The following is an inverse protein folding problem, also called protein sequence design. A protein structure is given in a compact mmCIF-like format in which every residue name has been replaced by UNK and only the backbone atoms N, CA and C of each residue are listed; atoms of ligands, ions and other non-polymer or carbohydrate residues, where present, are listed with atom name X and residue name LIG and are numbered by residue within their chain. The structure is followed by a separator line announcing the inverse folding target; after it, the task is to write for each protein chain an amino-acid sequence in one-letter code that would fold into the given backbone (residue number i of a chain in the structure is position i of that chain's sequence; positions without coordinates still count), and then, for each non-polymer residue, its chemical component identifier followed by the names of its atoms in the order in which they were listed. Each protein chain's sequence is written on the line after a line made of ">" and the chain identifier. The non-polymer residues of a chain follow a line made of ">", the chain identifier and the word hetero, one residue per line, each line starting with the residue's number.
data_IF_703752140919
#
_entry.id   IF_703752140919
#
_cell.length_a   1.000
_cell.length_b   1.000
_cell.length_c   1.000
_cell.angle_alpha   90.00
_cell.angle_beta   90.00
_cell.angle_gamma   90.00
#
_symmetry.space_group_name_H-M   'P 1'
#
loop_
_entity.id
_entity.type
_entity.pdbx_description
1 polymer ?
#
# COMPACT_ATOMS: atom_id res chain seq x y z
N UNK A 1 -24.70 4.16 -15.19
CA UNK A 1 -23.38 4.61 -15.46
C UNK A 1 -23.39 6.21 -14.81
N UNK A 2 -22.83 5.77 -13.74
CA UNK A 2 -22.74 7.67 -12.95
C UNK A 2 -21.63 7.86 -13.59
N UNK A 3 -21.47 9.40 -13.74
CA UNK A 3 -20.02 9.81 -14.59
C UNK A 3 -18.96 9.64 -13.69
N UNK A 4 -17.54 8.90 -13.83
CA UNK A 4 -16.73 8.72 -13.16
C UNK A 4 -16.60 9.86 -12.58
N UNK A 5 -16.59 10.89 -11.88
CA UNK A 5 -15.62 11.76 -11.08
C UNK A 5 -14.07 12.22 -12.21
N UNK A 6 -14.27 13.22 -13.21
CA UNK A 6 -13.45 12.63 -13.97
C UNK A 6 -12.16 13.81 -13.39
N UNK A 7 -12.81 14.98 -12.37
CA UNK A 7 -12.06 15.91 -12.43
C UNK A 7 -9.91 15.77 -11.51
N UNK A 8 -9.20 16.41 -12.36
CA UNK A 8 -8.19 16.27 -12.22
C UNK A 8 -7.79 16.38 -10.67
N UNK A 9 -7.24 15.93 -9.71
CA UNK A 9 -6.72 16.74 -8.58
C UNK A 9 -5.47 17.65 -8.64
N UNK A 10 -5.11 18.36 -7.81
CA UNK A 10 -4.24 19.52 -7.98
C UNK A 10 -2.93 18.93 -7.68
N UNK A 11 -1.57 19.25 -8.70
CA UNK A 11 -0.94 18.92 -8.32
C UNK A 11 0.08 19.17 -6.98
N UNK A 12 -0.11 19.80 -6.45
CA UNK A 12 0.30 20.17 -5.04
C UNK A 12 0.76 19.18 -4.15
N UNK A 13 2.28 19.65 -4.12
CA UNK A 13 2.64 18.63 -2.75
C UNK A 13 3.03 19.33 -1.50
N UNK A 14 2.11 19.65 -1.43
CA UNK A 14 2.85 20.74 -0.20
C UNK A 14 3.94 21.97 0.16
N UNK A 15 4.63 22.13 -0.69
CA UNK A 15 5.99 22.86 -1.02
C UNK A 15 4.60 24.16 -1.77
N UNK A 16 5.31 25.45 -1.00
CA UNK A 16 4.94 26.71 -1.50
C UNK A 16 5.79 27.36 -1.46
N UNK A 17 7.12 27.63 -2.92
CA UNK A 17 7.72 27.82 -3.09
C UNK A 17 8.43 27.95 -4.45
N UNK A 18 8.49 29.24 -5.00
CA UNK A 18 8.59 29.69 -6.31
C UNK A 18 10.50 29.64 -6.63
N UNK A 19 10.89 29.09 -7.70
CA UNK A 19 12.07 29.19 -8.13
C UNK A 19 12.31 30.28 -8.67
N UNK A 20 13.10 31.61 -8.11
CA UNK A 20 13.53 32.85 -9.20
C UNK A 20 13.98 32.52 -10.34
N UNK A 21 14.83 31.73 -10.91
CA UNK A 21 15.55 31.26 -12.41
C UNK A 21 14.29 30.99 -13.06
N UNK A 22 13.43 30.28 -12.98
CA UNK A 22 12.47 29.33 -13.96
C UNK A 22 11.09 29.84 -13.44
N UNK A 23 10.62 30.46 -12.41
CA UNK A 23 9.44 30.78 -12.51
C UNK A 23 8.14 30.01 -12.01
N UNK A 24 9.18 28.73 -11.94
CA UNK A 24 8.00 27.25 -11.18
C UNK A 24 8.29 27.18 -9.94
N UNK A 25 7.17 26.21 -9.42
CA UNK A 25 6.76 25.85 -8.06
C UNK A 25 8.20 24.94 -7.93
N UNK A 26 9.05 24.91 -6.74
CA UNK A 26 9.66 23.77 -6.76
C UNK A 26 9.50 22.32 -6.19
N UNK A 27 8.19 22.35 -5.78
CA UNK A 27 7.54 20.81 -5.54
C UNK A 27 6.69 20.09 -6.74
N UNK A 28 5.98 21.45 -7.45
CA UNK A 28 4.91 20.51 -8.47
C UNK A 28 4.90 21.11 -10.15
N UNK A 29 5.82 22.44 -9.74
CA UNK A 29 6.65 22.48 -11.19
C UNK A 29 5.32 23.42 -11.87
N UNK A 30 4.04 23.89 -11.26
CA UNK A 30 3.65 25.22 -11.93
C UNK A 30 3.84 26.37 -11.59
N UNK A 31 3.33 27.40 -12.43
CA UNK A 31 3.36 29.08 -11.89
C UNK A 31 2.88 29.24 -11.08
N UNK A 32 3.12 30.68 -11.09
CA UNK A 32 2.33 31.29 -9.92
C UNK A 32 1.10 31.74 -10.36
N UNK A 33 0.83 31.87 -11.04
CA UNK A 33 -0.73 31.92 -11.97
C UNK A 33 -1.48 31.10 -11.79
N UNK A 34 -0.53 29.65 -12.05
CA UNK A 34 -1.44 28.20 -12.29
C UNK A 34 -1.72 28.08 -11.15
N UNK A 35 -0.61 28.12 -10.22
CA UNK A 35 -1.56 28.14 -8.70
C UNK A 35 -2.59 28.65 -7.95
N UNK A 36 -2.31 30.14 -8.79
CA UNK A 36 -3.88 31.07 -8.28
C UNK A 36 -5.17 30.69 -8.79
N UNK A 37 -5.43 30.33 -10.23
CA UNK A 37 -6.38 30.19 -10.99
C UNK A 37 -6.48 28.55 -10.60
N UNK A 38 -5.83 27.99 -10.27
CA UNK A 38 -6.63 26.25 -10.20
C UNK A 38 -7.81 25.42 -9.69
N UNK A 39 -8.42 26.43 -9.09
CA UNK A 39 -9.54 26.32 -8.10
C UNK A 39 -11.24 26.88 -9.62
N UNK A 40 -10.52 27.96 -10.45
CA UNK A 40 -11.34 28.39 -11.26
C UNK A 40 -10.96 27.91 -12.06
N UNK A 41 -9.84 26.99 -13.09
CA UNK A 41 -9.64 26.64 -14.02
C UNK A 41 -11.19 25.29 -14.55
N UNK A 42 -11.29 25.36 -15.62
CA UNK A 42 -11.62 24.08 -16.04
C UNK A 42 -11.02 22.55 -16.02
N UNK A 43 -11.75 21.52 -16.65
CA UNK A 43 -11.06 20.62 -16.46
C UNK A 43 -9.74 20.45 -17.53
N UNK A 44 -10.42 20.99 -19.16
CA UNK A 44 -9.68 21.05 -19.91
C UNK A 44 -7.88 21.63 -20.19
N UNK A 45 -8.38 23.15 -18.81
CA UNK A 45 -7.35 24.01 -18.63
C UNK A 45 -6.20 22.95 -17.53
N UNK A 46 -6.85 22.34 -16.78
CA UNK A 46 -6.05 21.70 -15.68
C UNK A 46 -5.44 20.36 -16.34
N UNK A 47 -5.78 19.93 -17.40
CA UNK A 47 -5.31 19.02 -18.02
C UNK A 47 -4.42 19.43 -18.83
N UNK A 48 -4.45 20.42 -19.77
CA UNK A 48 -3.07 20.99 -20.33
C UNK A 48 -1.91 21.72 -19.10
N UNK A 49 -2.19 22.21 -17.98
CA UNK A 49 -1.66 22.46 -16.69
C UNK A 49 -0.69 20.64 -16.68
N UNK A 50 -1.24 19.85 -17.08
CA UNK A 50 -0.59 18.27 -16.44
C UNK A 50 0.20 17.95 -17.39
N UNK A 51 -0.32 18.18 -18.71
CA UNK A 51 0.57 17.43 -19.85
C UNK A 51 1.96 18.73 -19.59
N UNK A 52 1.79 19.54 -19.37
CA UNK A 52 3.38 20.48 -19.41
C UNK A 52 4.17 19.77 -18.16
N UNK A 53 3.38 19.43 -17.08
CA UNK A 53 4.79 19.31 -15.60
C UNK A 53 5.54 18.47 -16.16
N UNK A 54 5.45 17.09 -16.47
CA UNK A 54 6.92 15.97 -16.92
C UNK A 54 7.92 16.99 -17.17
N UNK A 55 8.11 17.45 -18.24
CA UNK A 55 9.14 18.07 -18.85
C UNK A 55 9.54 19.26 -17.35
N UNK A 56 8.82 20.02 -17.18
CA UNK A 56 8.97 21.27 -16.02
C UNK A 56 9.97 20.46 -14.96
N UNK A 57 9.17 19.29 -14.23
CA UNK A 57 9.31 18.35 -13.04
C UNK A 57 10.84 17.82 -13.61
N UNK A 58 11.31 17.20 -14.55
CA UNK A 58 12.21 17.22 -14.91
C UNK A 58 13.49 18.34 -15.41
N UNK A 59 13.07 19.30 -16.06
CA UNK A 59 13.89 20.35 -15.86
C UNK A 59 14.70 20.76 -14.17
N UNK A 60 13.54 20.73 -13.12
CA UNK A 60 13.38 21.10 -11.64
C UNK A 60 14.36 19.84 -11.02
N UNK A 61 14.76 18.99 -11.76
CA UNK A 61 15.14 17.24 -11.05
C UNK A 61 14.42 17.12 -9.67
N UNK A 62 12.77 17.31 -10.05
CA UNK A 62 12.37 16.95 -8.97
C UNK A 62 11.81 15.28 -8.62
N UNK A 63 12.26 15.06 -7.96
CA UNK A 63 12.34 13.63 -7.90
C UNK A 63 11.06 12.66 -6.96
N UNK A 64 10.44 13.34 -6.43
CA UNK A 64 9.07 13.19 -5.82
C UNK A 64 7.51 13.85 -6.51
N UNK A 65 6.90 12.98 -7.56
CA UNK A 65 5.87 13.95 -7.66
C UNK A 65 4.69 13.30 -8.10
N UNK A 66 3.68 13.98 -7.73
CA UNK A 66 2.35 13.54 -8.44
C UNK A 66 1.81 12.53 -9.87
N UNK A 67 1.27 11.49 -10.10
CA UNK A 67 0.73 11.09 -11.21
C UNK A 67 -0.43 12.13 -11.34
N UNK A 68 -0.79 12.90 -12.44
CA UNK A 68 -2.23 12.71 -13.01
C UNK A 68 -3.19 12.21 -12.97
N UNK A 69 -3.13 10.74 -12.57
CA UNK A 69 -4.30 9.83 -12.06
C UNK A 69 -5.32 10.37 -11.44
N UNK A 70 -6.77 9.99 -12.08
CA UNK A 70 -7.39 9.78 -11.12
C UNK A 70 -7.93 8.34 -10.41
N UNK A 71 -8.61 8.63 -9.86
CA UNK A 71 -9.06 6.98 -8.70
C UNK A 71 -9.45 5.78 -9.49
N UNK A 72 -9.96 6.13 -10.30
CA UNK A 72 -10.40 5.61 -11.63
C UNK A 72 -9.20 4.80 -12.33
N UNK A 73 -8.15 5.90 -12.85
CA UNK A 73 -7.36 5.40 -13.90
C UNK A 73 -6.20 4.84 -12.78
N UNK A 74 -6.19 5.04 -11.69
CA UNK A 74 -5.46 4.45 -10.41
C UNK A 74 -5.56 2.96 -10.82
N UNK A 75 -7.00 2.70 -10.96
CA UNK A 75 -7.81 1.38 -10.53
C UNK A 75 -7.60 0.70 -11.41
N UNK A 76 -7.82 1.06 -13.27
CA UNK A 76 -7.43 0.70 -14.81
C UNK A 76 -6.33 0.16 -14.80
N UNK A 77 -5.23 1.09 -14.10
CA UNK A 77 -3.62 0.94 -14.30
C UNK A 77 -3.52 -0.67 -13.32
N UNK A 78 -3.77 -0.34 -12.22
CA UNK A 78 -3.85 -1.63 -11.45
C UNK A 78 -4.06 -3.27 -11.84
N UNK A 79 -5.09 -2.99 -12.53
CA UNK A 79 -5.64 -4.02 -13.21
C UNK A 79 -5.05 -4.54 -14.01
N UNK A 80 -4.37 -3.54 -15.29
CA UNK A 80 -3.54 -3.66 -16.35
C UNK A 80 -1.94 -4.19 -15.63
N UNK A 81 -1.49 -3.93 -14.84
CA UNK A 81 -0.30 -4.31 -14.30
C UNK A 81 -0.46 -5.57 -13.76
N UNK A 82 -1.46 -6.44 -13.51
CA UNK A 82 -1.70 -7.28 -12.31
C UNK A 82 -2.17 -8.45 -13.26
N UNK A 83 -3.16 -7.92 -14.65
CA UNK A 83 -3.24 -8.83 -15.67
C UNK A 83 -2.33 -8.96 -16.23
N UNK A 84 -1.30 -8.14 -17.20
CA UNK A 84 -0.25 -8.55 -17.56
C UNK A 84 1.09 -9.52 -17.24
N UNK A 85 0.35 -9.87 -15.67
CA UNK A 85 1.76 -10.17 -14.72
C UNK A 85 3.20 -9.72 -14.85
N UNK A 86 2.58 -8.24 -13.73
CA UNK A 86 4.11 -7.76 -13.71
C UNK A 86 4.14 -6.84 -12.75
N UNK A 87 5.50 -6.59 -12.09
CA UNK A 87 5.71 -6.22 -10.69
C UNK A 87 5.24 -7.14 -9.67
N UNK A 88 5.04 -6.12 -8.27
CA UNK A 88 4.65 -6.78 -7.20
C UNK A 88 4.04 -5.84 -7.01
N UNK A 89 3.53 -6.50 -5.86
CA UNK A 89 2.57 -5.06 -4.58
C UNK A 89 2.77 -5.23 -3.41
N UNK A 90 3.18 -4.28 -2.93
CA UNK A 90 3.06 -4.44 -1.54
C UNK A 90 2.59 -3.55 -0.53
N UNK A 91 1.99 -4.09 0.77
CA UNK A 91 1.49 -2.84 1.61
C UNK A 91 2.12 -3.43 2.83
N UNK A 92 2.02 -2.48 3.81
CA UNK A 92 2.59 -2.56 5.13
C UNK A 92 3.73 -1.51 5.53
N UNK A 93 4.94 -1.82 6.19
CA UNK A 93 5.97 -0.56 6.83
C UNK A 93 7.16 -1.47 6.54
N UNK A 94 8.35 -0.87 6.06
CA UNK A 94 9.79 -1.77 6.78
C UNK A 94 9.39 -2.70 7.86
N UNK A 95 10.22 -3.77 7.53
CA UNK A 95 10.14 -4.42 8.37
C UNK A 95 8.73 -5.31 8.87
N UNK A 96 7.31 -5.12 8.32
CA UNK A 96 6.04 -5.42 8.84
C UNK A 96 5.90 -5.38 7.52
N UNK A 97 5.43 -6.50 6.12
CA UNK A 97 4.56 -6.25 5.02
C UNK A 97 4.44 -7.47 4.28
N UNK A 98 3.48 -7.29 3.35
CA UNK A 98 3.13 -8.11 2.52
C UNK A 98 3.27 -8.16 0.97
N UNK A 99 3.52 -9.33 0.29
CA UNK A 99 4.20 -8.97 -0.90
C UNK A 99 2.75 -9.98 -1.83
N UNK A 100 1.91 -9.57 -3.26
CA UNK A 100 1.69 -9.66 -4.37
C UNK A 100 2.03 -9.82 -5.39
N UNK A 101 3.12 -11.14 -5.54
CA UNK A 101 3.70 -10.96 -7.45
C UNK A 101 2.96 -11.12 -8.20
N UNK A 102 2.84 -10.38 -9.03
CA UNK A 102 1.95 -10.44 -10.48
C UNK A 102 3.21 -10.95 -11.38
N UNK A 103 3.42 -12.43 -10.99
CA UNK A 103 4.50 -13.08 -11.98
C UNK A 103 3.66 -13.61 -13.50
N UNK A 104 4.12 -14.23 -14.56
CA UNK A 104 3.85 -15.37 -15.46
C UNK A 104 2.93 -16.45 -15.02
N UNK A 105 4.03 -16.92 -14.14
CA UNK A 105 3.74 -18.33 -13.87
C UNK A 105 2.42 -18.40 -13.01
N UNK A 106 1.84 -17.15 -12.17
CA UNK A 106 1.06 -17.18 -11.04
C UNK A 106 -0.50 -17.08 -11.91
N UNK A 107 -1.60 -17.80 -11.20
CA UNK A 107 -2.54 -17.62 -11.96
C UNK A 107 -3.32 -17.05 -11.41
N UNK A 108 -3.94 -16.07 -11.95
CA UNK A 108 -4.69 -14.46 -10.94
C UNK A 108 -5.49 -14.01 -11.11
N UNK A 109 -6.86 -14.67 -11.19
CA UNK A 109 -8.18 -13.81 -11.06
C UNK A 109 -8.24 -12.45 -10.66
N UNK A 110 -8.92 -11.37 -11.56
CA UNK A 110 -9.59 -10.06 -11.09
C UNK A 110 -11.13 -10.20 -11.09
N UNK A 111 -11.55 -9.38 -10.18
CA UNK A 111 -12.62 -9.07 -10.09
C UNK A 111 -12.98 -7.65 -9.23
N UNK A 112 -13.78 -6.43 -10.26
CA UNK A 112 -14.29 -5.51 -10.11
C UNK A 112 -14.86 -4.98 -9.46
N UNK A 113 -15.35 -4.12 -8.88
CA UNK A 113 -16.92 -4.10 -7.93
C UNK A 113 -17.07 -3.13 -6.94
N UNK A 114 -17.96 -2.28 -6.58
CA UNK A 114 -18.30 -1.70 -5.55
C UNK A 114 -17.27 -0.82 -4.70
N UNK A 115 -16.31 -0.27 -5.68
CA UNK A 115 -15.63 0.68 -5.63
C UNK A 115 -14.25 -0.12 -5.30
N UNK A 116 -13.99 -1.60 -5.34
CA UNK A 116 -12.79 -2.32 -5.06
C UNK A 116 -11.97 -2.91 -6.21
N UNK A 117 -10.82 -3.16 -6.09
CA UNK A 117 -10.14 -4.46 -7.08
C UNK A 117 -10.00 -5.31 -6.05
N UNK A 118 -10.18 -6.82 -6.40
CA UNK A 118 -9.57 -7.71 -5.93
C UNK A 118 -8.89 -8.47 -6.71
N UNK A 119 -7.97 -8.92 -6.41
CA UNK A 119 -7.19 -10.24 -7.51
C UNK A 119 -6.81 -11.47 -6.57
N UNK A 120 -6.99 -12.28 -6.91
CA UNK A 120 -7.30 -13.63 -5.92
C UNK A 120 -6.24 -14.75 -7.31
N UNK A 121 -5.24 -15.20 -6.10
CA UNK A 121 -4.00 -16.31 -6.27
C UNK A 121 -4.23 -17.44 -5.47
N UNK A 122 -3.33 -18.67 -5.80
CA UNK A 122 -3.69 -19.71 -5.04
C UNK A 122 -3.63 -19.36 -3.69
N UNK A 123 -2.47 -18.79 -3.27
CA UNK A 123 -1.72 -18.89 -2.52
C UNK A 123 -1.61 -17.45 -1.81
N UNK A 124 -2.48 -16.46 -1.82
CA UNK A 124 -2.78 -14.98 -1.49
C UNK A 124 -3.83 -14.22 -2.42
N UNK A 125 -4.54 -13.39 -1.37
CA UNK A 125 -5.44 -12.06 -2.20
C UNK A 125 -4.70 -10.85 -2.15
N UNK A 126 -5.03 -10.17 -3.21
CA UNK A 126 -4.84 -8.57 -2.94
C UNK A 126 -6.39 -7.21 -2.83
N UNK A 127 -6.58 -6.94 -2.03
CA UNK A 127 -7.84 -5.94 -2.27
C UNK A 127 -7.43 -4.62 -2.37
N UNK A 128 -7.38 -3.51 -3.53
CA UNK A 128 -7.35 -1.70 -3.35
C UNK A 128 -8.90 -1.41 -3.50
N UNK A 129 -8.96 -0.59 -2.65
CA UNK A 129 -10.03 0.22 -2.14
C UNK A 129 -10.07 1.47 -2.99
N UNK A 130 -11.22 1.76 -3.61
CA UNK A 130 -10.59 2.75 -4.89
C UNK A 130 -11.57 3.82 -4.30
N UNK A 131 -11.00 5.40 -4.17
CA UNK A 131 -11.89 6.03 -3.22
C UNK A 131 -11.21 7.51 -3.63
N UNK A 132 -12.19 9.07 -3.99
CA UNK A 132 -11.79 10.31 -4.54
C UNK A 132 -10.55 10.52 -3.54
N UNK A 133 -9.87 10.35 -2.10
CA UNK A 133 -8.75 10.66 -2.05
C UNK A 133 -7.54 9.31 -2.45
N UNK A 134 -7.02 8.66 -3.10
CA UNK A 134 -6.50 8.04 -3.32
C UNK A 134 -5.26 8.93 -4.63
N UNK A 135 -4.48 8.67 -4.13
CA UNK A 135 -3.10 9.29 -5.48
C UNK A 135 -1.81 8.39 -5.45
N UNK A 136 -1.53 8.68 -6.14
CA UNK A 136 -0.06 7.69 -7.06
C UNK A 136 1.16 9.08 -7.25
N UNK A 137 2.03 8.28 -6.78
CA UNK A 137 3.61 9.07 -6.56
C UNK A 137 4.71 8.19 -7.64
N UNK A 138 5.57 9.02 -8.53
CA UNK A 138 6.24 8.34 -9.29
C UNK A 138 7.31 9.01 -8.31
N UNK A 139 8.70 8.60 -8.62
CA UNK A 139 10.08 8.83 -7.85
C UNK A 139 11.07 8.79 -9.34
N UNK A 140 10.73 8.29 -10.48
CA UNK A 140 11.76 7.95 -11.44
C UNK A 140 11.26 7.13 -12.35
N UNK A 141 11.41 7.87 -13.73
CA UNK A 141 10.97 7.24 -15.02
C UNK A 141 11.08 5.48 -14.63
N UNK A 142 9.84 4.52 -14.96
CA UNK A 142 9.95 2.81 -15.22
C UNK A 142 10.32 2.44 -13.47
N UNK A 143 10.03 3.49 -12.31
CA UNK A 143 10.42 3.03 -11.02
C UNK A 143 9.21 2.72 -10.96
N UNK A 144 9.28 2.73 -9.14
CA UNK A 144 8.17 2.28 -8.39
C UNK A 144 7.16 3.06 -8.44
N UNK A 145 6.09 3.04 -7.72
CA UNK A 145 4.78 3.56 -7.62
C UNK A 145 4.65 3.59 -6.63
N UNK A 146 4.25 5.06 -5.57
CA UNK A 146 3.61 4.72 -4.46
C UNK A 146 1.83 5.00 -4.43
N UNK A 147 1.09 4.28 -3.44
CA UNK A 147 -0.13 4.79 -3.56
C UNK A 147 -0.13 5.32 -2.27
N UNK A 148 -0.78 6.13 -2.16
CA UNK A 148 -0.98 7.14 -0.60
C UNK A 148 -2.32 7.50 -0.59
N UNK A 149 -2.54 8.17 -0.03
CA UNK A 149 -4.04 9.00 0.61
C UNK A 149 -3.60 10.16 1.55
N UNK A 150 -4.25 11.21 1.87
CA UNK A 150 -3.90 12.34 2.66
C UNK A 150 -4.16 11.76 4.06
N UNK A 151 -2.86 12.64 4.92
CA UNK A 151 -2.59 11.78 5.91
C UNK A 151 -3.79 11.75 7.40
N UNK A 152 -4.75 12.83 7.30
CA UNK A 152 -5.99 12.96 7.78
C UNK A 152 -6.97 11.76 7.62
N UNK A 153 -6.98 11.10 6.50
CA UNK A 153 -7.85 10.50 6.06
C UNK A 153 -7.29 8.92 5.89
N UNK A 154 -6.29 8.63 5.85
CA UNK A 154 -5.77 7.21 6.23
C UNK A 154 -4.89 6.53 7.18
N UNK A 155 -4.89 7.49 8.56
CA UNK A 155 -4.77 6.79 9.57
C UNK A 155 -5.94 6.10 10.10
N UNK A 156 -4.96 4.21 10.40
CA UNK A 156 -5.47 3.46 11.16
C UNK A 156 -5.45 3.18 12.44
N UNK A 157 -6.49 2.38 13.52
CA UNK A 157 -5.75 2.48 14.85
C UNK A 157 -4.63 1.86 15.25
N UNK A 158 -3.90 2.77 15.73
CA UNK A 158 -2.87 2.42 15.86
C UNK A 158 -2.08 1.43 17.75
N UNK A 159 -2.51 0.35 17.26
CA UNK A 159 -2.05 -0.30 18.37
C UNK A 159 -0.71 -0.74 18.90
N UNK A 160 0.25 -0.85 20.18
CA UNK A 160 1.52 -1.01 20.36
C UNK A 160 1.59 -2.56 21.18
N UNK A 161 0.94 -3.09 21.34
CA UNK A 161 0.73 -4.66 21.88
C UNK A 161 -0.18 -5.41 21.29
N UNK A 162 -0.01 -7.17 21.26
CA UNK A 162 -1.16 -7.36 20.55
C UNK A 162 -2.32 -7.87 21.18
N UNK A 163 -3.28 -7.24 19.93
CA UNK A 163 -4.80 -7.19 20.06
C UNK A 163 -5.67 -8.10 19.41
N UNK A 164 -6.60 -8.71 20.38
CA UNK A 164 -7.37 -9.50 19.59
C UNK A 164 -8.60 -8.46 18.79
N UNK A 165 -8.84 -8.95 17.64
CA UNK A 165 -9.86 -7.75 16.90
C UNK A 165 -11.20 -8.85 16.21
N UNK A 166 -11.54 -9.81 17.09
CA UNK A 166 -12.61 -10.69 16.74
C UNK A 166 -12.87 -11.27 15.65
N UNK A 167 -13.37 -11.69 15.17
CA UNK A 167 -13.97 -12.06 13.78
C UNK A 167 -13.54 -11.55 12.34
N UNK A 168 -12.87 -11.77 11.69
CA UNK A 168 -12.11 -11.10 10.38
C UNK A 168 -13.60 -10.99 9.50
N UNK A 169 -14.50 -9.92 10.15
CA UNK A 169 -15.83 -9.98 9.01
C UNK A 169 -15.38 -9.09 7.22
N UNK A 170 -14.33 -8.33 7.53
CA UNK A 170 -13.31 -7.76 6.52
C UNK A 170 -12.22 -8.86 5.70
N UNK A 171 -12.39 -10.05 5.48
CA UNK A 171 -11.98 -10.94 5.05
C UNK A 171 -12.16 -11.37 3.81
N UNK A 172 -11.61 -10.92 2.39
CA UNK A 172 -11.65 -11.36 1.13
C UNK A 172 -12.51 -12.05 0.77
N UNK A 173 -12.00 -13.21 1.51
CA UNK A 173 -13.00 -15.33 0.96
C UNK A 173 -13.87 -14.62 2.41
N UNK A 174 -14.86 -14.75 1.71
CA UNK A 174 -16.18 -15.12 2.87
C UNK A 174 -15.78 -16.48 3.82
N UNK A 175 -15.09 -16.93 3.30
CA UNK A 175 -14.79 -18.51 4.08
C UNK A 175 -13.75 -18.24 5.61
N UNK A 176 -13.21 -17.15 5.02
CA UNK A 176 -12.31 -16.59 6.69
C UNK A 176 -13.12 -15.60 7.10
N UNK A 177 -14.47 -14.96 7.08
CA UNK A 177 -15.01 -13.59 7.59
C UNK A 177 -15.25 -14.30 9.36
N UNK A 178 -15.28 -15.79 9.83
CA UNK A 178 -16.00 -15.67 11.05
C UNK A 178 -14.13 -16.67 11.85
N UNK A 179 -13.12 -16.71 11.29
CA UNK A 179 -11.94 -17.02 11.82
C UNK A 179 -11.82 -16.06 12.46
N UNK A 180 -10.59 -16.17 13.12
CA UNK A 180 -10.19 -14.54 14.61
C UNK A 180 -9.10 -13.83 14.27
N UNK A 181 -8.94 -12.67 14.21
CA UNK A 181 -7.70 -11.78 13.83
C UNK A 181 -7.31 -11.16 14.85
N UNK A 182 -5.66 -11.59 15.04
CA UNK A 182 -4.93 -10.43 16.21
C UNK A 182 -3.83 -9.76 15.29
N UNK A 183 -3.95 -8.52 15.94
CA UNK A 183 -3.21 -7.69 15.61
C UNK A 183 -1.75 -7.81 16.20
N UNK A 184 -0.67 -7.66 15.66
CA UNK A 184 0.05 -8.02 16.56
C UNK A 184 1.02 -6.57 17.30
N UNK A 185 0.22 -5.68 16.53
CA UNK A 185 0.23 -4.60 17.49
C UNK A 185 2.09 -3.57 17.46
N UNK A 186 2.26 -3.60 16.42
CA UNK A 186 3.52 -3.11 15.19
C UNK A 186 3.72 -1.60 15.79
N UNK A 187 2.39 -0.81 16.30
CA UNK A 187 2.78 0.44 16.84
C UNK A 187 3.14 1.62 15.62
N UNK A 188 2.00 1.23 14.20
CA UNK A 188 2.26 2.25 13.11
C UNK A 188 0.74 2.71 12.97
N UNK A 189 0.54 3.84 12.31
CA UNK A 189 -0.76 4.56 11.88
C UNK A 189 -0.80 4.22 10.64
N UNK A 190 0.46 4.00 9.67
CA UNK A 190 -0.67 3.74 8.15
C UNK A 190 -0.58 2.31 8.03
N UNK A 191 -0.21 1.41 8.73
CA UNK A 191 -0.45 -0.06 8.48
C UNK A 191 -0.62 -1.10 9.24
N UNK A 192 -1.44 -1.74 9.59
CA UNK A 192 -1.23 -3.33 10.52
C UNK A 192 -0.73 -4.32 9.83
N UNK A 193 -0.21 -5.44 10.79
CA UNK A 193 0.40 -6.97 10.55
C UNK A 193 -0.21 -7.99 11.32
N UNK A 194 -1.22 -8.39 11.05
CA UNK A 194 -2.32 -9.01 11.74
C UNK A 194 -1.68 -10.69 11.63
N UNK A 195 -2.20 -11.47 11.93
CA UNK A 195 -2.84 -13.44 12.24
C UNK A 195 -4.05 -13.95 11.91
N UNK A 196 -4.46 -14.64 11.32
CA UNK A 196 -5.60 -14.66 10.71
C UNK A 196 -5.95 -16.15 11.24
N UNK A 197 -7.32 -17.44 12.41
CA UNK A 197 -6.73 -18.27 12.31
C UNK A 197 -8.05 -18.66 12.64
N UNK A 198 -8.73 -19.93 11.93
CA UNK A 198 -9.65 -20.51 12.18
C UNK A 198 -9.51 -21.98 13.50
N UNK A 199 -7.95 -22.05 13.74
CA UNK A 199 -7.94 -22.96 14.80
C UNK A 199 -7.86 -22.35 15.98
N UNK A 200 -8.90 -23.07 16.88
CA UNK A 200 -9.17 -22.46 18.30
C UNK A 200 -8.06 -22.87 19.18
N UNK A 201 -7.23 -23.65 19.00
CA UNK A 201 -6.11 -24.10 20.36
C UNK A 201 -4.96 -23.12 19.70
N UNK A 202 -4.65 -22.63 18.77
CA UNK A 202 -3.82 -21.29 18.42
C UNK A 202 -4.24 -19.91 18.74
N UNK A 203 -5.67 -19.83 18.29
CA UNK A 203 -6.41 -18.76 18.57
C UNK A 203 -6.10 -18.63 20.30
N UNK A 204 -6.65 -19.88 21.03
CA UNK A 204 -6.44 -19.47 22.53
C UNK A 204 -5.06 -19.25 23.03
N UNK A 205 -3.68 -19.69 22.55
CA UNK A 205 -2.74 -19.27 22.50
C UNK A 205 -2.12 -17.55 22.36
N UNK A 206 -2.85 -17.29 21.11
CA UNK A 206 -2.87 -16.53 20.86
C UNK A 206 -3.34 -14.74 21.45
N UNK A 207 -4.62 -15.26 21.94
CA UNK A 207 -5.53 -14.53 23.26
C UNK A 207 -4.88 -14.54 24.64
N UNK A 208 -3.85 -15.41 24.93
CA UNK A 208 -2.76 -15.14 26.15
C UNK A 208 -1.64 -14.39 25.78
N UNK A 209 -1.39 -13.81 24.81
CA UNK A 209 -0.53 -12.74 24.50
C UNK A 209 -0.76 -11.75 24.41
N UNK A 210 -2.40 -11.13 24.63
CA UNK A 210 -3.00 -9.76 24.26
C UNK A 210 -2.00 -9.01 25.20
N UNK A 211 -1.96 -8.07 24.92
CA UNK A 211 -1.13 -6.99 26.16
C UNK A 211 0.20 -6.80 25.78
N UNK A 212 0.56 -8.20 25.79
CA UNK A 212 2.37 -8.49 25.27
C UNK A 212 2.63 -7.39 24.03
N UNK A 213 4.10 -6.90 23.67
CA UNK A 213 4.48 -6.76 22.62
C UNK A 213 4.48 -7.65 21.49
N UNK A 214 4.81 -7.82 20.24
CA UNK A 214 5.08 -8.55 19.09
C UNK A 214 6.23 -8.88 19.47
N UNK A 215 7.37 -8.70 19.38
CA UNK A 215 8.56 -9.75 20.31
C UNK A 215 8.54 -10.49 21.13
N UNK A 216 7.85 -10.30 22.78
CA UNK A 216 7.54 -10.97 23.41
C UNK A 216 7.04 -12.40 22.76
N UNK A 217 5.46 -12.26 22.17
CA UNK A 217 4.95 -12.95 21.36
C UNK A 217 5.51 -13.86 20.78
N UNK A 218 6.50 -13.10 20.05
CA UNK A 218 7.38 -13.82 18.89
C UNK A 218 8.32 -15.26 19.76
N UNK A 219 8.95 -14.18 20.72
CA UNK A 219 9.70 -15.36 21.38
C UNK A 219 9.01 -16.45 22.25
N UNK A 220 7.92 -16.53 22.56
CA UNK A 220 6.84 -17.18 23.39
C UNK A 220 6.30 -18.13 22.90
N UNK A 221 5.74 -18.02 21.86
CA UNK A 221 4.70 -18.49 20.68
C UNK A 221 5.08 -18.87 19.12
N UNK A 222 6.40 -18.25 19.08
CA UNK A 222 7.10 -18.41 17.46
C UNK A 222 6.73 -19.75 17.24
N UNK A 223 7.18 -20.50 17.55
CA UNK A 223 7.02 -21.88 16.82
C UNK A 223 5.99 -22.12 16.84
N UNK A 224 4.88 -22.32 17.60
CA UNK A 224 3.37 -22.80 17.29
C UNK A 224 2.82 -22.05 16.38
N UNK A 225 3.05 -20.41 15.90
CA UNK A 225 2.82 -19.66 14.81
C UNK A 225 3.15 -20.73 13.41
N UNK A 226 4.78 -20.40 13.55
CA UNK A 226 5.36 -21.23 12.22
C UNK A 226 4.82 -22.21 11.99
N UNK A 227 4.75 -23.37 12.76
CA UNK A 227 4.30 -24.87 12.89
C UNK A 227 2.40 -24.78 12.57
N UNK A 228 1.54 -24.06 12.86
CA UNK A 228 0.07 -23.88 12.44
C UNK A 228 0.16 -23.14 11.52
N UNK A 229 1.09 -22.53 10.46
CA UNK A 229 1.25 -21.14 9.71
C UNK A 229 -0.05 -20.72 9.54
N UNK A 230 -0.59 -19.79 10.49
CA UNK A 230 -2.01 -19.26 10.05
C UNK A 230 -1.93 -18.30 8.59
N UNK A 231 -3.30 -17.39 8.49
CA UNK A 231 -3.16 -16.46 7.21
C UNK A 231 -2.50 -15.20 7.94
N UNK A 232 -1.63 -14.76 7.34
CA UNK A 232 -1.39 -13.19 7.65
C UNK A 232 -1.89 -12.27 6.76
N UNK A 233 -2.72 -11.33 7.52
CA UNK A 233 -2.73 -10.21 7.10
C UNK A 233 -3.01 -8.91 7.00
N UNK A 234 -2.13 -8.72 5.84
CA UNK A 234 -1.08 -7.23 5.77
C UNK A 234 -2.30 -5.79 5.40
N UNK A 235 -2.83 -5.15 6.29
CA UNK A 235 -3.38 -3.96 5.95
C UNK A 235 -3.04 -2.65 5.88
N UNK A 236 -3.17 -1.76 5.16
CA UNK A 236 -3.39 -0.07 5.15
C UNK A 236 -4.86 0.26 5.05
N UNK A 237 -5.40 1.65 5.19
CA UNK A 237 -6.16 2.37 4.72
C UNK A 237 -7.12 1.62 3.74
N UNK A 238 -6.53 1.47 2.26
CA UNK A 238 -6.72 1.82 1.06
C UNK A 238 -6.46 0.02 0.76
N UNK A 239 -5.75 -0.79 1.05
CA UNK A 239 -4.78 -1.80 0.73
C UNK A 239 -4.89 -2.91 1.60
N UNK A 240 -5.11 -4.37 1.09
CA UNK A 240 -5.25 -5.73 2.16
C UNK A 240 -5.00 -6.64 1.42
N UNK A 241 -3.36 -7.03 1.90
CA UNK A 241 -3.13 -8.23 1.22
C UNK A 241 -3.18 -9.62 2.72
N UNK A 242 -3.61 -10.43 1.70
CA UNK A 242 -3.94 -11.50 2.45
C UNK A 242 -3.07 -12.79 2.17
N UNK A 243 -2.04 -13.81 2.58
CA UNK A 243 -1.26 -14.28 2.34
C UNK A 243 -1.52 -15.42 3.02
N UNK A 244 -1.66 -16.74 2.33
CA UNK A 244 -1.64 -18.15 2.71
C UNK A 244 -0.61 -18.93 2.27
N UNK A 245 0.86 -18.63 1.47
CA UNK A 245 1.54 -19.60 1.99
C UNK A 245 2.28 -19.77 3.26
N UNK A 246 2.85 -21.17 3.38
CA UNK A 246 3.24 -21.81 4.47
C UNK A 246 4.47 -20.89 5.31
N UNK A 247 4.41 -20.34 6.79
CA UNK A 247 5.72 -19.98 6.95
C UNK A 247 6.61 -20.62 7.07
N UNK A 248 7.83 -20.41 6.22
CA UNK A 248 9.15 -21.17 6.15
C UNK A 248 10.18 -21.36 7.79
N UNK A 249 9.86 -22.21 7.94
CA UNK A 249 11.10 -22.64 9.06
C UNK A 249 12.35 -21.83 9.07
N UNK A 250 12.73 -21.50 9.80
CA UNK A 250 14.35 -20.73 10.12
C UNK A 250 15.47 -20.87 8.32
N UNK A 251 15.57 -22.12 8.27
CA UNK A 251 16.17 -22.69 7.92
C UNK A 251 16.32 -22.85 6.36
N UNK A 252 14.68 -22.57 6.23
CA UNK A 252 14.13 -23.06 4.41
C UNK A 252 14.10 -21.65 4.01
N UNK A 253 14.18 -21.56 2.62
CA UNK A 253 13.81 -20.13 1.77
C UNK A 253 11.93 -19.96 1.99
N UNK A 254 11.94 -19.02 2.20
CA UNK A 254 10.57 -18.51 1.43
C UNK A 254 10.17 -19.38 -0.31
N UNK A 255 8.88 -19.79 -0.15
CA UNK A 255 8.50 -20.30 -1.53
C UNK A 255 8.57 -19.40 -2.75
N UNK A 256 8.04 -19.63 -3.64
CA UNK A 256 8.30 -18.77 -4.74
C UNK A 256 6.57 -18.20 -4.57
N UNK A 257 6.42 -16.47 -4.26
CA UNK A 257 5.24 -16.23 -4.69
C UNK A 257 4.86 -15.34 -3.31
N UNK A 258 3.47 -15.00 -3.01
CA UNK A 258 2.92 -14.04 -1.75
C UNK A 258 3.55 -14.75 -0.70
N UNK A 259 4.22 -13.79 0.13
CA UNK A 259 4.76 -14.06 1.35
C UNK A 259 4.91 -12.15 2.33
N UNK A 260 5.29 -12.59 3.56
CA UNK A 260 5.29 -11.73 3.98
C UNK A 260 6.52 -11.95 4.94
N UNK A 261 6.82 -10.97 5.76
CA UNK A 261 7.92 -10.33 6.31
C UNK A 261 7.98 -9.69 7.73
N UNK A 262 8.57 -10.18 8.41
CA UNK A 262 8.40 -9.47 10.09
C UNK A 262 9.58 -9.49 10.42
N UNK A 263 10.25 -8.43 10.15
CA UNK A 263 12.02 -8.37 10.40
C UNK A 263 12.02 -7.26 11.92
N UNK A 264 12.14 -7.13 12.97
CA UNK A 264 12.58 -6.61 13.85
C UNK A 264 13.61 -5.45 13.66
N UNK A 265 14.41 -5.79 12.88
CA UNK A 265 15.74 -4.71 12.80
C UNK A 265 14.51 -3.37 12.02
N UNK A 266 14.01 -4.12 10.96
CA UNK A 266 13.62 -3.11 9.77
C UNK A 266 12.41 -2.01 10.51
N UNK A 267 11.72 -2.84 11.74
CA UNK A 267 10.47 -1.98 12.08
C UNK A 267 11.22 -1.37 13.13
N UNK A 268 12.11 -1.65 13.63
CA UNK A 268 12.61 -0.35 14.70
C UNK A 268 13.21 0.85 14.35
N UNK A 269 13.13 1.14 12.90
CA UNK A 269 13.93 2.47 12.41
C UNK A 269 12.21 3.24 12.47
N UNK A 270 10.88 3.01 12.72
CA UNK A 270 9.41 3.66 12.70
C UNK A 270 9.71 4.71 11.53
N UNK A 271 9.97 3.94 10.23
CA UNK A 271 9.90 4.72 9.41
C UNK A 271 7.89 3.73 8.68
N UNK A 272 7.69 4.94 7.75
CA UNK A 272 6.48 4.18 7.48
C UNK A 272 6.81 3.53 6.41
N UNK A 273 7.58 4.06 5.38
CA UNK A 273 8.19 3.52 3.67
C UNK A 273 9.44 3.71 3.91
N UNK A 274 10.33 2.74 3.17
CA UNK A 274 11.72 2.84 2.75
C UNK A 274 12.12 4.33 2.38
N UNK A 275 13.17 5.02 3.04
CA UNK A 275 13.51 6.53 3.27
C UNK A 275 13.60 6.84 1.55
N UNK A 276 14.27 5.66 0.12
CA UNK A 276 14.11 6.21 -0.90
C UNK A 276 12.82 6.28 -2.12
N UNK A 277 11.49 5.76 -1.32
CA UNK A 277 10.57 6.12 -1.45
C UNK A 277 9.74 7.36 -0.95
N UNK A 278 10.43 7.94 -0.10
CA UNK A 278 9.91 8.91 1.12
C UNK A 278 8.49 9.90 0.41
N UNK A 279 7.53 9.97 1.25
CA UNK A 279 6.20 10.57 0.43
C UNK A 279 6.80 12.52 1.14
N UNK A 280 5.92 13.27 0.74
CA UNK A 280 5.78 14.72 1.11
C UNK A 280 4.90 14.58 2.06
N UNK A 281 4.98 15.21 3.28
CA UNK A 281 4.26 14.76 4.49
C UNK A 281 2.99 14.88 4.94
N UNK A 282 2.16 15.66 4.25
CA UNK A 282 0.72 15.48 3.91
C UNK A 282 0.16 13.64 3.37
N UNK A 283 1.04 13.02 2.49
CA UNK A 283 0.43 12.13 1.82
C UNK A 283 1.03 10.38 2.76
N UNK A 284 0.56 9.74 2.89
CA UNK A 284 0.28 8.63 3.98
C UNK A 284 0.59 7.28 2.81
N UNK A 285 1.67 6.32 3.06
CA UNK A 285 1.45 5.62 2.23
C UNK A 285 0.65 4.72 2.12
N UNK A 286 -0.07 3.61 0.69
CA UNK A 286 -1.17 2.50 1.29
C UNK A 286 -0.32 1.37 0.51
N UNK A 287 0.33 1.69 -0.21
CA UNK A 287 1.00 0.81 -1.28
C UNK A 287 1.95 0.80 -1.68
N UNK A 288 2.71 -0.19 -2.39
CA UNK A 288 3.79 0.26 -3.41
C UNK A 288 3.87 -0.78 -4.33
N UNK A 289 3.91 -0.51 -5.54
CA UNK A 289 3.70 -1.25 -6.72
C UNK A 289 5.51 -1.02 -7.21
N UNK A 290 5.81 -1.84 -7.31
CA UNK A 290 7.48 -2.69 -7.47
C UNK A 290 7.28 -2.79 -9.01
N UNK A 291 7.93 -2.15 -10.11
CA UNK A 291 7.92 -3.18 -11.56
C UNK A 291 9.10 -3.90 -11.61
N UNK A 292 8.65 -5.34 -12.28
CA UNK A 292 9.85 -6.05 -12.97
C UNK A 292 10.92 -5.19 -13.66
N UNK A 293 12.17 -5.37 -12.73
CA UNK A 293 13.31 -5.34 -13.02
C UNK A 293 13.64 -5.71 -14.37
N UNK A 294 14.11 -5.00 -16.05
CA UNK A 294 14.30 -4.50 -17.03
C UNK A 294 14.82 -6.04 -16.58
N UNK A 295 15.28 -7.43 -17.33
CA UNK A 295 16.47 -7.79 -17.78
C UNK A 295 17.09 -7.62 -18.91
N UNK A 296 18.37 -6.64 -18.52
CA UNK A 296 18.95 -6.32 -20.01
C UNK A 296 19.78 -7.87 -20.43
#
# INVERSE_FOLDING_TARGET
>A
MRAVDLARHSPCVGICKLDPATGFCIGCARTGGEIADWMAMDDDRRDDVWRQLPERLANLAIRVHLLPWTPAEIAIWTCEQISERQGTWVTGVPGAVAEFPCTPDRRIGIDTGDGSLIARADDSTFRLRVNERLRAFAFTDGGPIVLAMPRARANMTEHTTVQDLGADTDAISTAHRSDRLFDFGIGRKNARFCVRTGDSGLAERLTSQIGRSWSDLIADIGPDIIAASPHRVVESAAVRIEVYTPIPRPDQKSASGAHTHLLPEFLKTGEEIPASLALPAFAMPVAIFYPTPVTA
#
